data_IF_511476255684
#
_entry.id   IF_511476255684
#
_cell.length_a   1.000
_cell.length_b   1.000
_cell.length_c   1.000
_cell.angle_alpha   90.00
_cell.angle_beta   90.00
_cell.angle_gamma   90.00
#
_symmetry.space_group_name_H-M   'P 1'
#
loop_
_entity.id
_entity.type
_entity.pdbx_description
1 polymer ?
#
# COMPACT_ATOMS: atom_id res chain seq x y z
N UNK A 1 12.79 -4.92 1.56
CA UNK A 1 12.94 -5.76 0.57
C UNK A 1 11.77 -6.34 0.99
N UNK A 2 10.94 -6.65 -0.38
CA UNK A 2 9.83 -8.02 -0.47
C UNK A 2 10.15 -9.33 -0.23
N UNK A 3 9.53 -9.62 0.79
CA UNK A 3 9.85 -11.27 1.23
C UNK A 3 7.79 -11.96 0.81
N UNK A 4 7.94 -13.04 1.10
CA UNK A 4 7.20 -14.15 0.91
C UNK A 4 6.81 -15.10 1.76
N UNK A 5 6.72 -15.41 2.46
CA UNK A 5 7.40 -16.51 4.00
C UNK A 5 6.36 -17.76 3.25
N UNK A 6 5.35 -17.61 2.28
CA UNK A 6 5.13 -19.34 1.55
C UNK A 6 5.73 -19.20 0.37
N UNK A 7 7.00 -18.54 0.11
CA UNK A 7 7.99 -18.86 -1.33
C UNK A 7 9.42 -18.10 -0.62
N UNK A 8 9.69 -18.39 0.24
CA UNK A 8 11.09 -18.22 0.94
C UNK A 8 12.19 -18.11 -0.10
N UNK A 9 13.16 -17.61 -0.02
CA UNK A 9 14.63 -17.22 -1.11
C UNK A 9 14.29 -16.41 -2.68
N UNK A 10 13.05 -15.85 -2.30
CA UNK A 10 12.99 -15.16 -3.63
C UNK A 10 12.96 -13.54 -3.13
N UNK A 11 13.48 -12.83 -3.79
CA UNK A 11 13.61 -11.44 -2.74
C UNK A 11 13.25 -10.39 -4.13
N UNK A 12 12.52 -9.58 -4.04
CA UNK A 12 12.50 -8.18 -4.86
C UNK A 12 12.55 -6.92 -4.27
N UNK A 13 13.04 -6.08 -4.67
CA UNK A 13 13.34 -4.78 -4.16
C UNK A 13 13.27 -3.39 -5.27
N UNK A 14 12.82 -2.68 -4.80
CA UNK A 14 12.81 -1.65 -5.86
C UNK A 14 13.74 -0.32 -5.58
N UNK A 15 14.95 0.20 -6.57
CA UNK A 15 16.07 0.77 -5.83
C UNK A 15 15.90 2.37 -6.41
N UNK A 16 15.85 3.34 -5.52
CA UNK A 16 16.80 4.47 -6.32
C UNK A 16 17.98 4.90 -5.96
N UNK A 17 19.19 5.17 -7.02
CA UNK A 17 20.02 5.00 -7.14
C UNK A 17 21.06 4.27 -6.21
N UNK A 18 20.88 3.19 -6.55
CA UNK A 18 21.11 1.77 -6.62
C UNK A 18 21.22 1.30 -4.79
N UNK A 19 20.30 2.00 -4.03
CA UNK A 19 19.84 2.29 -2.86
C UNK A 19 18.58 1.38 -2.92
N UNK A 20 18.01 0.37 -2.19
CA UNK A 20 16.33 -0.24 -2.08
C UNK A 20 15.90 0.80 -1.28
N UNK A 21 14.58 1.56 -1.66
CA UNK A 21 13.89 2.06 -1.44
C UNK A 21 13.15 2.09 -0.15
N UNK A 22 12.69 2.74 1.10
CA UNK A 22 12.14 2.22 2.45
C UNK A 22 10.61 1.65 1.36
N UNK A 23 9.83 0.10 2.10
CA UNK A 23 9.10 -0.20 1.82
C UNK A 23 8.11 0.13 3.05
N UNK A 24 6.77 0.46 2.98
CA UNK A 24 5.71 0.61 3.83
C UNK A 24 4.64 -0.90 4.08
N UNK A 25 3.86 -0.69 4.85
CA UNK A 25 2.76 -2.08 5.13
C UNK A 25 1.63 -1.15 4.73
N UNK A 26 0.62 -1.34 4.27
CA UNK A 26 -0.81 -1.14 4.95
C UNK A 26 -1.48 -2.19 5.71
N UNK A 27 -2.07 -2.07 7.17
CA UNK A 27 -2.32 -3.33 8.17
C UNK A 27 -3.96 -3.07 7.20
N UNK A 28 -4.48 -2.43 7.04
CA UNK A 28 -5.65 -3.03 6.52
C UNK A 28 -5.87 -3.28 4.84
N UNK A 29 -4.55 -3.57 4.45
CA UNK A 29 -4.85 -4.08 2.97
C UNK A 29 -4.88 -5.43 2.82
N UNK A 30 -5.96 -5.91 2.30
CA UNK A 30 -6.61 -7.14 1.91
C UNK A 30 -6.18 -7.83 0.19
N UNK A 31 -5.10 -8.98 0.83
CA UNK A 31 -5.20 -9.85 -0.68
C UNK A 31 -5.91 -10.83 -0.54
N UNK A 32 -6.94 -11.22 -1.40
CA UNK A 32 -7.70 -11.78 -1.49
C UNK A 32 -7.30 -12.93 -3.27
N UNK A 33 -7.78 -14.11 -2.41
CA UNK A 33 -8.05 -15.12 -4.02
C UNK A 33 -7.04 -15.95 -4.08
N UNK A 34 -7.08 -16.65 -4.87
CA UNK A 34 -6.15 -17.61 -5.00
C UNK A 34 -4.72 -17.00 -5.04
N UNK A 35 -4.03 -16.25 -4.95
CA UNK A 35 -2.97 -15.98 -4.99
C UNK A 35 -2.39 -15.19 -3.81
N UNK A 36 -3.29 -15.24 -2.57
CA UNK A 36 -3.34 -14.41 -1.29
C UNK A 36 -1.77 -14.80 -0.52
N UNK A 37 -1.82 -16.01 -0.58
CA UNK A 37 -0.35 -16.26 0.25
C UNK A 37 0.74 -16.45 -0.62
N UNK A 38 0.51 -15.99 -1.33
CA UNK A 38 1.82 -15.95 -2.53
C UNK A 38 2.00 -14.65 -3.03
N UNK A 39 1.53 -13.52 -2.51
CA UNK A 39 1.27 -11.93 -2.79
C UNK A 39 1.65 -11.06 -1.93
N UNK A 40 2.20 -10.28 -1.99
CA UNK A 40 2.68 -9.72 -0.99
C UNK A 40 2.76 -7.77 -1.38
N UNK A 41 2.03 -7.17 -0.97
CA UNK A 41 1.73 -5.98 -1.07
C UNK A 41 2.66 -4.68 -0.40
N UNK A 42 3.62 -3.43 -0.90
CA UNK A 42 4.44 -3.08 -0.47
C UNK A 42 3.96 -1.74 -0.81
N UNK A 43 3.82 -0.93 -0.23
CA UNK A 43 3.40 0.93 -0.60
C UNK A 43 5.40 1.35 -0.68
N UNK A 44 5.49 2.27 -1.79
CA UNK A 44 6.61 3.11 -1.69
C UNK A 44 6.85 4.46 -1.93
N UNK A 45 7.29 5.26 -1.56
CA UNK A 45 7.77 6.72 -1.80
C UNK A 45 7.90 6.86 -3.40
N UNK A 46 7.32 7.45 -4.31
CA UNK A 46 7.57 8.27 -5.22
C UNK A 46 8.53 9.40 -5.89
N UNK A 47 9.49 9.82 -6.06
CA UNK A 47 10.03 11.25 -6.21
C UNK A 47 10.19 11.66 -7.52
N UNK A 48 9.27 12.60 -8.36
CA UNK A 48 9.27 12.86 -9.67
C UNK A 48 10.77 13.06 -10.15
N UNK A 49 10.85 12.82 -10.99
CA UNK A 49 12.29 12.89 -11.99
C UNK A 49 13.68 12.05 -11.39
N UNK A 50 13.02 10.97 -10.34
CA UNK A 50 13.48 10.00 -10.20
C UNK A 50 14.13 8.71 -10.97
N UNK A 51 15.41 8.26 -11.26
CA UNK A 51 15.07 6.41 -11.54
C UNK A 51 15.48 6.01 -10.66
N UNK A 52 14.41 4.81 -11.20
CA UNK A 52 14.44 3.77 -10.28
C UNK A 52 15.12 2.27 -11.02
N UNK A 53 15.26 0.95 -10.22
CA UNK A 53 15.37 -0.45 -10.76
C UNK A 53 14.58 -0.96 -9.86
N UNK A 54 14.22 -2.10 -10.48
CA UNK A 54 13.83 -3.17 -10.06
C UNK A 54 14.53 -4.48 -9.94
N UNK A 55 14.97 -4.89 -8.50
CA UNK A 55 16.17 -5.71 -8.43
C UNK A 55 15.77 -7.02 -7.80
N UNK A 56 15.65 -8.06 -8.30
CA UNK A 56 15.18 -9.46 -8.33
C UNK A 56 16.75 -10.56 -7.45
N UNK A 57 16.38 -10.90 -6.43
CA UNK A 57 17.36 -12.21 -5.98
C UNK A 57 16.66 -13.33 -6.16
N UNK A 58 17.28 -14.33 -6.12
CA UNK A 58 16.76 -15.84 -5.72
C UNK A 58 17.52 -16.35 -5.54
N UNK A 59 17.80 -16.67 -4.18
CA UNK A 59 18.40 -17.23 -3.28
C UNK A 59 18.53 -18.92 -3.28
N UNK A 60 19.46 -19.89 -3.03
CA UNK A 60 19.98 -21.19 -3.37
C UNK A 60 18.58 -21.81 -2.28
N UNK A 61 18.21 -20.72 -1.36
CA UNK A 61 16.84 -21.75 0.23
C UNK A 61 15.60 -21.54 -1.24
N UNK A 62 15.38 -20.73 -2.08
CA UNK A 62 14.24 -21.17 -2.81
C UNK A 62 14.04 -22.67 -3.32
N UNK A 63 15.15 -23.19 -3.65
CA UNK A 63 15.34 -24.69 -4.97
C UNK A 63 15.23 -25.88 -3.10
N UNK A 64 15.97 -25.00 -2.53
CA UNK A 64 16.12 -26.26 -0.65
C UNK A 64 14.48 -26.59 -0.36
N UNK A 65 13.79 -25.04 -0.10
CA UNK A 65 12.32 -25.06 0.11
C UNK A 65 11.69 -26.03 -0.72
N UNK A 66 11.80 -25.54 -2.24
CA UNK A 66 10.82 -26.10 -3.51
C UNK A 66 11.38 -27.65 -3.73
N UNK A 67 12.52 -28.13 -2.45
CA UNK A 67 12.80 -29.52 -2.98
C UNK A 67 13.21 -29.94 -4.80
N UNK A 68 12.83 -28.71 -5.53
CA UNK A 68 13.01 -28.87 -7.16
C UNK A 68 13.97 -27.57 -7.47
N UNK A 69 14.85 -27.94 -8.63
CA UNK A 69 15.54 -27.11 -9.14
C UNK A 69 14.92 -26.92 -10.71
N UNK A 70 14.07 -25.71 -10.84
CA UNK A 70 13.13 -25.36 -11.78
C UNK A 70 13.48 -24.34 -12.42
N UNK A 71 13.72 -24.11 -13.47
CA UNK A 71 14.13 -22.83 -14.74
C UNK A 71 12.96 -21.71 -14.04
N UNK A 72 13.40 -20.40 -13.87
CA UNK A 72 12.77 -19.61 -13.03
C UNK A 72 11.95 -18.66 -14.52
N UNK A 73 10.97 -17.57 -14.71
CA UNK A 73 10.65 -16.71 -15.62
C UNK A 73 10.48 -15.43 -14.28
N UNK A 74 11.06 -14.31 -13.91
CA UNK A 74 10.56 -13.45 -13.35
C UNK A 74 10.26 -12.48 -14.34
N UNK A 75 9.27 -12.04 -14.52
CA UNK A 75 8.05 -11.35 -15.29
C UNK A 75 7.55 -9.63 -14.65
N UNK A 76 7.95 -8.55 -14.71
CA UNK A 76 8.28 -7.03 -14.37
C UNK A 76 6.97 -6.25 -15.30
N UNK A 77 6.10 -6.04 -14.54
CA UNK A 77 5.32 -5.08 -14.89
C UNK A 77 5.25 -3.65 -14.18
N UNK A 78 5.20 -2.43 -14.80
CA UNK A 78 5.23 -1.37 -14.90
C UNK A 78 3.69 -0.54 -15.01
N UNK A 79 2.87 -0.05 -14.03
CA UNK A 79 1.68 0.71 -14.77
C UNK A 79 0.60 -0.36 -15.34
N UNK A 80 0.56 -1.73 -15.01
CA UNK A 80 -0.45 -2.71 -15.95
C UNK A 80 0.64 -2.72 -17.08
N UNK A 81 2.02 -2.20 -17.69
CA UNK A 81 2.13 -2.63 -18.87
C UNK A 81 3.44 -3.52 -18.76
N UNK A 82 3.37 -4.42 -19.52
CA UNK A 82 5.32 -5.68 -19.70
C UNK A 82 6.23 -4.70 -19.92
N UNK A 83 7.40 -4.80 -18.97
CA UNK A 83 8.61 -3.92 -19.68
C UNK A 83 9.50 -4.97 -19.47
N UNK A 84 9.51 -6.16 -18.91
CA UNK A 84 10.87 -6.61 -19.45
C UNK A 84 10.75 -8.21 -18.69
N UNK A 85 11.39 -9.16 -18.89
CA UNK A 85 11.46 -10.59 -18.45
C UNK A 85 12.61 -11.26 -18.22
N UNK A 86 12.70 -12.07 -16.98
CA UNK A 86 14.87 -12.53 -16.81
C UNK A 86 14.32 -13.85 -16.52
N UNK A 87 15.10 -14.79 -17.08
CA UNK A 87 15.09 -15.91 -16.74
C UNK A 87 16.46 -15.94 -15.89
N UNK A 88 15.85 -17.33 -15.16
CA UNK A 88 16.86 -18.27 -14.32
C UNK A 88 17.00 -19.18 -14.83
N UNK A 89 17.98 -19.82 -16.08
CA UNK A 89 18.84 -20.87 -16.62
C UNK A 89 19.43 -21.79 -15.66
N UNK A 90 18.93 -23.07 -14.94
CA UNK A 90 19.20 -23.38 -13.87
C UNK A 90 20.47 -24.49 -14.21
N UNK A 91 20.27 -24.98 -16.21
CA UNK A 91 21.79 -25.50 -16.73
C UNK A 91 22.87 -24.23 -16.85
N UNK A 92 23.00 -23.47 -16.76
CA UNK A 92 23.80 -21.89 -17.20
C UNK A 92 24.03 -21.89 -15.47
N UNK A 93 23.30 -21.47 -14.55
CA UNK A 93 23.76 -20.53 -13.04
C UNK A 93 23.74 -21.92 -12.44
N UNK A 94 24.90 -21.20 -11.55
CA UNK A 94 25.77 -22.17 -10.04
C UNK A 94 24.01 -22.51 -9.46
N UNK A 95 24.48 -23.48 -8.81
CA UNK A 95 23.56 -24.06 -7.55
C UNK A 95 23.51 -23.49 -6.24
N UNK A 96 24.69 -23.15 -6.15
CA UNK A 96 25.12 -22.42 -4.29
C UNK A 96 25.24 -20.78 -4.72
N UNK A 97 25.02 -20.55 -5.68
CA UNK A 97 25.04 -18.97 -6.19
C UNK A 97 23.79 -18.25 -6.16
N UNK A 98 23.06 -17.23 -5.48
CA UNK A 98 22.20 -16.49 -5.79
C UNK A 98 22.03 -15.67 -6.99
N UNK A 99 21.05 -16.11 -8.02
CA UNK A 99 21.16 -15.50 -9.12
C UNK A 99 20.46 -13.89 -8.79
N UNK A 100 20.75 -13.00 -9.56
CA UNK A 100 20.70 -11.69 -9.27
C UNK A 100 20.20 -10.98 -10.79
N UNK A 101 19.06 -10.27 -10.71
CA UNK A 101 18.91 -9.44 -12.28
C UNK A 101 18.23 -7.84 -11.91
N UNK A 102 18.87 -7.08 -12.15
CA UNK A 102 18.38 -6.16 -12.28
C UNK A 102 17.56 -5.48 -13.33
N UNK A 103 16.38 -5.14 -13.32
CA UNK A 103 15.46 -4.12 -14.90
C UNK A 103 15.50 -3.33 -14.18
N UNK A 104 16.63 -2.50 -15.09
CA UNK A 104 16.89 -0.70 -14.91
C UNK A 104 16.15 -0.21 -15.97
N UNK A 105 15.19 -0.67 -16.51
CA UNK A 105 14.70 0.29 -18.01
C UNK A 105 14.07 -0.85 -18.73
N UNK A 106 13.50 0.13 -20.15
CA UNK A 106 12.57 -1.00 -20.82
C UNK A 106 13.39 -0.78 -22.26
N UNK A 107 13.16 -1.91 -22.63
CA UNK A 107 14.37 -2.25 -23.67
C UNK A 107 13.51 -2.13 -25.16
N UNK A 108 13.54 -1.31 -25.82
CA UNK A 108 13.61 -1.47 -27.37
C UNK A 108 14.71 -1.91 -28.24
N UNK A 109 14.04 -3.37 -28.94
CA UNK A 109 14.54 -4.04 -29.67
C UNK A 109 13.87 -3.73 -31.34
N UNK A 110 15.19 -2.67 -31.56
CA UNK A 110 14.70 -2.65 -33.30
C UNK A 110 16.22 -3.17 -33.65
N UNK A 111 16.21 -3.78 -34.82
CA UNK A 111 17.08 -5.63 -34.85
C UNK A 111 18.94 -4.26 -35.51
N UNK A 112 19.47 -4.43 -34.78
CA UNK A 112 20.88 -4.13 -34.67
C UNK A 112 21.07 -2.92 -34.26
N UNK A 113 19.88 -2.21 -33.31
CA UNK A 113 19.88 -0.88 -32.76
C UNK A 113 19.21 -1.36 -31.56
N UNK A 114 19.84 -2.07 -30.23
CA UNK A 114 19.04 -1.82 -29.27
C UNK A 114 19.16 -1.21 -28.74
N UNK A 115 18.17 -0.22 -28.04
CA UNK A 115 18.01 0.62 -26.82
C UNK A 115 17.42 0.65 -25.28
N UNK A 116 17.88 1.26 -24.77
CA UNK A 116 17.33 1.07 -23.01
C UNK A 116 17.14 2.25 -22.85
N UNK A 117 15.67 2.38 -21.92
CA UNK A 117 15.15 3.38 -21.66
C UNK A 117 14.80 3.17 -20.23
N UNK A 118 15.88 4.35 -18.99
CA UNK A 118 15.60 4.17 -17.45
C UNK A 118 14.31 4.32 -17.39
N UNK A 119 13.66 3.53 -16.39
CA UNK A 119 12.60 4.10 -15.49
C UNK A 119 12.31 5.24 -14.60
N UNK A 120 11.65 6.18 -15.00
CA UNK A 120 11.76 7.42 -13.75
C UNK A 120 10.21 7.23 -13.47
N UNK A 121 10.40 7.94 -12.35
CA UNK A 121 8.90 8.30 -11.80
C UNK A 121 8.35 9.47 -12.09
N UNK A 122 7.11 9.60 -12.43
CA UNK A 122 6.72 11.18 -12.98
C UNK A 122 5.56 11.76 -12.09
N UNK A 123 5.25 12.86 -12.23
CA UNK A 123 3.98 13.46 -11.70
C UNK A 123 2.82 13.01 -12.67
N UNK A 124 1.47 12.61 -12.22
CA UNK A 124 0.46 12.34 -13.31
C UNK A 124 -0.17 13.64 -13.50
N UNK A 125 -0.49 13.90 -14.88
CA UNK A 125 -1.47 15.54 -15.24
C UNK A 125 -2.74 14.84 -14.71
N UNK A 126 -3.75 15.71 -13.77
CA UNK A 126 -4.79 15.19 -13.76
C UNK A 126 -5.63 16.14 -14.47
N UNK A 127 -6.55 15.71 -15.46
CA UNK A 127 -7.42 16.88 -16.50
C UNK A 127 -9.23 16.91 -16.66
N UNK A 128 -9.39 17.85 -16.88
CA UNK A 128 -11.15 17.44 -16.74
C UNK A 128 -11.12 17.58 -18.81
N UNK A 129 -12.01 15.93 -18.50
CA UNK A 129 -12.23 15.64 -20.07
C UNK A 129 -13.77 15.06 -20.07
N UNK A 130 -14.27 15.40 -21.46
CA UNK A 130 -15.78 15.31 -21.20
C UNK A 130 -16.31 14.15 -21.93
N UNK A 131 -15.26 13.69 -23.05
CA UNK A 131 -15.20 12.76 -24.07
C UNK A 131 -15.40 10.99 -23.07
N UNK A 132 -16.28 10.45 -23.01
CA UNK A 132 -16.60 9.57 -22.27
C UNK A 132 -15.91 8.19 -22.85
N UNK A 133 -15.65 7.80 -24.32
CA UNK A 133 -14.72 6.98 -24.46
C UNK A 133 -13.24 7.09 -23.85
N UNK A 134 -12.61 8.73 -24.00
CA UNK A 134 -11.26 8.74 -22.91
C UNK A 134 -11.31 8.52 -21.89
N UNK A 135 -12.53 9.01 -21.20
CA UNK A 135 -12.85 8.24 -19.49
C UNK A 135 -12.46 6.96 -19.07
N UNK A 136 -12.62 6.37 -20.37
CA UNK A 136 -13.19 4.80 -20.19
C UNK A 136 -11.64 3.90 -20.21
N UNK A 137 -10.97 4.66 -20.81
CA UNK A 137 -9.95 4.24 -21.26
C UNK A 137 -8.61 4.40 -20.04
N UNK A 138 -9.07 6.02 -19.63
CA UNK A 138 -8.48 6.50 -18.48
C UNK A 138 -8.71 5.57 -17.20
N UNK A 139 -10.29 5.58 -16.79
CA UNK A 139 -10.63 4.21 -15.60
C UNK A 139 -9.53 2.89 -16.15
N UNK A 140 -9.30 2.44 -17.44
CA UNK A 140 -8.77 0.99 -17.36
C UNK A 140 -7.30 1.14 -16.64
N UNK A 141 -6.24 2.61 -17.23
CA UNK A 141 -5.34 2.97 -17.00
C UNK A 141 -5.20 3.56 -15.38
N UNK A 142 -6.06 3.74 -14.98
CA UNK A 142 -5.77 4.35 -13.34
C UNK A 142 -5.73 2.81 -12.75
N UNK A 143 -6.62 1.62 -12.96
CA UNK A 143 -6.65 0.62 -12.23
C UNK A 143 -5.22 0.15 -11.93
N UNK A 144 -4.37 -0.25 -12.70
CA UNK A 144 -2.54 -0.16 -12.93
C UNK A 144 -1.70 1.08 -12.42
N UNK A 145 -2.14 1.90 -13.03
CA UNK A 145 -1.27 3.35 -12.13
C UNK A 145 -0.45 3.50 -10.79
N UNK A 146 0.64 3.38 -11.18
CA UNK A 146 1.14 3.43 -10.04
C UNK A 146 1.37 2.64 -8.92
N UNK A 147 1.85 1.28 -10.05
CA UNK A 147 1.87 -0.56 -9.75
C UNK A 147 3.16 -0.90 -10.24
N UNK A 148 3.93 -1.47 -10.10
CA UNK A 148 4.73 -2.30 -9.99
C UNK A 148 4.89 -3.53 -10.15
N UNK A 149 4.32 -4.34 -10.56
CA UNK A 149 4.06 -5.78 -10.36
C UNK A 149 5.58 -6.80 -10.97
N UNK A 150 6.01 -7.93 -10.31
CA UNK A 150 6.99 -8.47 -10.56
C UNK A 150 6.54 -10.07 -10.21
N UNK A 151 6.36 -10.68 -11.14
CA UNK A 151 5.62 -11.82 -10.84
C UNK A 151 6.89 -13.15 -11.33
N UNK A 152 6.84 -13.81 -10.76
CA UNK A 152 7.73 -15.32 -10.77
C UNK A 152 7.24 -16.54 -10.97
N UNK A 153 7.51 -17.19 -12.25
CA UNK A 153 6.64 -18.16 -12.68
C UNK A 153 7.79 -19.45 -13.05
N UNK A 154 7.23 -20.58 -12.88
CA UNK A 154 7.99 -21.75 -13.41
C UNK A 154 7.39 -21.77 -14.88
N UNK A 155 8.72 -22.32 -15.51
CA UNK A 155 9.07 -22.52 -17.07
C UNK A 155 9.80 -23.52 -17.27
N UNK A 156 9.63 -23.49 -18.78
CA UNK A 156 10.99 -24.34 -19.43
C UNK A 156 11.16 -23.72 -20.54
N UNK A 157 12.59 -23.24 -20.78
CA UNK A 157 13.25 -22.45 -21.17
C UNK A 157 13.60 -23.20 -22.86
N UNK A 158 13.16 -22.41 -24.35
CA UNK A 158 12.90 -23.03 -24.94
C UNK A 158 14.25 -22.42 -25.99
N UNK A 159 13.99 -22.61 -27.27
CA UNK A 159 14.90 -21.87 -28.18
C UNK A 159 15.04 -20.69 -27.80
N UNK A 160 16.12 -19.75 -28.68
CA UNK A 160 16.41 -17.99 -28.79
C UNK A 160 15.64 -18.38 -30.30
N UNK A 161 14.63 -17.03 -29.96
CA UNK A 161 14.16 -16.25 -31.01
C UNK A 161 14.48 -14.66 -31.26
N UNK A 162 14.45 -14.44 -32.83
CA UNK A 162 14.99 -13.09 -33.18
C UNK A 162 13.42 -12.37 -32.35
N UNK A 163 14.23 -11.34 -31.87
CA UNK A 163 13.53 -9.93 -31.21
C UNK A 163 12.52 -9.52 -31.88
N UNK A 164 10.92 -9.88 -32.18
CA UNK A 164 10.34 -8.88 -32.62
C UNK A 164 10.07 -7.69 -31.73
N UNK A 165 9.87 -6.35 -32.70
CA UNK A 165 9.72 -4.86 -32.55
C UNK A 165 8.19 -4.79 -31.82
N UNK A 166 8.83 -4.81 -30.02
CA UNK A 166 7.98 -4.10 -28.92
C UNK A 166 8.07 -2.78 -29.13
N UNK A 167 6.89 -2.22 -30.03
CA UNK A 167 6.77 -1.00 -29.24
C UNK A 167 5.74 -1.39 -28.49
N UNK A 168 6.06 -0.38 -26.88
CA UNK A 168 5.16 -0.58 -25.89
C UNK A 168 4.56 1.39 -25.76
N UNK A 169 3.26 1.43 -26.42
CA UNK A 169 2.89 2.73 -26.28
C UNK A 169 3.68 3.23 -25.12
N UNK A 170 3.28 4.68 -25.07
CA UNK A 170 3.97 5.85 -23.78
C UNK A 170 2.85 5.03 -22.96
N UNK A 171 3.30 5.15 -21.58
CA UNK A 171 2.81 5.20 -20.48
C UNK A 171 1.67 6.43 -19.80
N UNK A 172 0.36 6.35 -19.31
CA UNK A 172 0.02 7.46 -19.43
C UNK A 172 0.33 8.66 -19.09
N UNK A 173 1.08 9.62 -19.70
CA UNK A 173 1.21 10.94 -18.61
C UNK A 173 -0.02 11.89 -18.03
N UNK A 174 -0.78 11.71 -18.69
CA UNK A 174 -2.48 12.32 -18.62
C UNK A 174 -3.47 11.50 -18.07
N UNK A 175 -4.30 11.39 -17.04
CA UNK A 175 -5.01 10.93 -17.07
C UNK A 175 -6.68 11.96 -16.49
N UNK A 176 -8.03 11.74 -16.59
CA UNK A 176 -9.08 12.52 -16.33
C UNK A 176 -9.46 12.00 -14.76
N UNK A 177 -9.67 13.61 -13.82
CA UNK A 177 -10.17 13.42 -13.10
C UNK A 177 -10.98 12.33 -12.17
N UNK A 178 -12.20 11.99 -13.41
CA UNK A 178 -13.06 11.04 -13.47
C UNK A 178 -12.48 9.64 -13.27
N UNK A 179 -11.64 9.20 -13.36
CA UNK A 179 -10.85 8.22 -13.18
C UNK A 179 -9.84 7.94 -12.08
N UNK A 180 -9.54 9.07 -11.47
CA UNK A 180 -8.75 8.50 -10.55
C UNK A 180 -10.03 9.42 -9.49
N UNK A 181 -10.70 9.50 -9.45
CA UNK A 181 -11.95 9.94 -8.10
C UNK A 181 -11.93 9.10 -7.17
N UNK A 182 -11.36 9.10 -6.10
CA UNK A 182 -11.20 8.31 -4.52
C UNK A 182 -10.37 7.64 -4.75
N UNK A 183 -9.55 7.66 -5.59
CA UNK A 183 -8.32 7.01 -5.12
C UNK A 183 -6.74 8.09 -5.23
N UNK A 184 -5.88 7.92 -4.22
CA UNK A 184 -4.69 8.74 -3.82
C UNK A 184 -3.59 8.29 -4.67
N UNK A 185 -4.21 8.76 -6.22
CA UNK A 185 -3.13 8.33 -7.34
C UNK A 185 -2.49 9.61 -7.95
N UNK A 186 -0.92 9.42 -7.40
CA UNK A 186 0.11 10.57 -7.85
C UNK A 186 1.09 10.75 -8.99
N UNK A 187 1.51 9.46 -9.39
CA UNK A 187 2.73 8.94 -9.63
C UNK A 187 2.04 8.27 -10.99
N UNK A 188 2.96 7.86 -11.61
CA UNK A 188 3.26 7.04 -12.91
C UNK A 188 4.59 6.91 -13.24
N UNK A 189 4.90 6.11 -14.53
CA UNK A 189 6.64 6.08 -15.11
C UNK A 189 6.62 6.87 -16.19
N UNK A 190 7.31 7.06 -16.42
CA UNK A 190 7.84 7.49 -17.54
C UNK A 190 9.47 7.47 -17.96
N UNK A 191 10.06 6.85 -19.47
CA UNK A 191 11.49 6.43 -19.84
C UNK A 191 12.51 7.69 -20.39
N UNK A 192 13.66 7.50 -19.38
CA UNK A 192 14.57 8.30 -19.72
C UNK A 192 15.00 8.27 -21.26
N UNK A 193 15.93 9.55 -21.51
CA UNK A 193 16.37 9.11 -23.30
C UNK A 193 17.18 7.81 -22.75
N UNK A 194 17.04 7.26 -24.07
CA UNK A 194 17.23 6.08 -24.66
C UNK A 194 19.02 5.66 -24.68
N UNK A 195 19.39 4.52 -24.73
CA UNK A 195 20.77 4.70 -24.37
C UNK A 195 20.84 3.40 -25.10
N UNK A 196 22.07 3.42 -25.86
CA UNK A 196 22.30 2.43 -26.26
C UNK A 196 23.35 0.82 -25.93
N UNK A 197 22.36 0.00 -26.20
CA UNK A 197 22.20 -1.20 -25.18
C UNK A 197 23.23 -2.41 -26.08
N UNK A 198 23.57 -3.56 -25.42
CA UNK A 198 24.10 -4.67 -25.54
C UNK A 198 22.91 -5.63 -26.58
N UNK A 199 22.69 -5.97 -27.62
CA UNK A 199 22.35 -6.98 -28.09
C UNK A 199 21.40 -7.88 -27.25
N UNK A 200 19.86 -7.68 -27.27
CA UNK A 200 19.42 -8.82 -26.42
C UNK A 200 18.59 -10.01 -27.12
N UNK A 201 19.07 -10.94 -26.71
CA UNK A 201 18.21 -12.20 -27.38
C UNK A 201 17.14 -12.49 -26.55
N UNK A 202 16.06 -12.83 -27.13
CA UNK A 202 14.89 -13.19 -26.61
C UNK A 202 14.78 -15.17 -26.24
N UNK A 203 14.21 -15.79 -25.68
CA UNK A 203 14.18 -17.04 -25.47
C UNK A 203 12.41 -17.30 -25.48
N UNK A 204 11.98 -18.06 -26.38
CA UNK A 204 10.25 -19.07 -25.78
C UNK A 204 10.48 -19.61 -24.74
N UNK A 205 9.69 -19.45 -23.84
CA UNK A 205 9.39 -20.56 -22.73
C UNK A 205 8.12 -20.53 -22.86
N UNK A 206 7.37 -22.10 -22.24
CA UNK A 206 6.02 -22.54 -21.83
C UNK A 206 6.24 -22.52 -20.36
N UNK A 207 4.93 -22.32 -19.80
CA UNK A 207 5.02 -22.19 -18.16
C UNK A 207 3.93 -23.53 -17.87
N UNK A 208 4.62 -23.90 -17.06
CA UNK A 208 4.55 -25.15 -16.21
C UNK A 208 3.36 -25.31 -15.42
N UNK A 209 3.20 -24.63 -15.18
CA UNK A 209 1.49 -24.33 -13.95
C UNK A 209 0.55 -23.39 -14.46
N UNK A 210 0.75 -22.99 -15.86
CA UNK A 210 0.20 -22.15 -16.21
C UNK A 210 0.14 -20.70 -16.40
N UNK A 211 -0.10 -19.65 -17.45
CA UNK A 211 0.06 -18.19 -16.82
C UNK A 211 -0.74 -17.62 -16.48
N UNK A 212 -1.66 -17.93 -15.40
CA UNK A 212 -2.18 -17.18 -14.49
C UNK A 212 -2.32 -17.94 -12.80
N UNK A 213 -1.05 -18.87 -13.01
CA UNK A 213 -0.39 -19.24 -11.70
C UNK A 213 1.05 -18.87 -11.00
N UNK A 214 1.58 -17.58 -11.21
CA UNK A 214 2.87 -17.34 -11.01
C UNK A 214 3.12 -18.05 -9.22
N UNK A 215 4.44 -18.60 -8.91
CA UNK A 215 4.77 -19.10 -7.90
C UNK A 215 4.73 -17.89 -6.31
N UNK A 216 5.06 -16.80 -6.92
CA UNK A 216 5.02 -15.32 -6.02
C UNK A 216 4.57 -14.14 -7.01
N UNK A 217 3.75 -13.11 -6.67
CA UNK A 217 3.78 -12.10 -6.83
C UNK A 217 4.11 -11.31 -5.93
N UNK A 218 4.80 -9.91 -6.36
CA UNK A 218 5.27 -8.77 -5.64
C UNK A 218 4.48 -7.97 -6.24
N UNK A 219 4.02 -6.71 -5.02
CA UNK A 219 3.16 -5.62 -6.00
C UNK A 219 3.79 -4.48 -4.83
N UNK A 220 4.37 -3.96 -5.71
CA UNK A 220 4.61 -2.27 -5.48
C UNK A 220 4.43 -1.36 -5.62
N UNK A 221 2.91 -0.89 -5.03
CA UNK A 221 2.36 0.74 -4.70
C UNK A 221 2.94 2.04 -4.36
N UNK A 222 3.33 2.72 -5.56
CA UNK A 222 4.55 3.71 -5.68
C UNK A 222 3.18 5.46 -5.55
N UNK A 223 3.83 6.15 -4.77
CA UNK A 223 2.82 7.05 -4.27
C UNK A 223 3.69 8.95 -4.04
N UNK A 224 3.29 9.40 -3.71
CA UNK A 224 3.93 10.75 -3.56
C UNK A 224 3.40 10.85 -1.67
N UNK A 225 4.92 11.90 -1.32
CA UNK A 225 4.69 11.42 0.54
C UNK A 225 3.17 12.23 1.06
N UNK A 226 2.82 12.84 0.45
CA UNK A 226 1.80 13.35 0.44
C UNK A 226 0.41 11.97 0.47
N UNK A 227 0.69 11.53 -0.60
CA UNK A 227 -0.22 11.00 -1.17
C UNK A 227 -0.20 9.15 -0.17
N UNK A 228 0.93 8.89 0.55
CA UNK A 228 0.62 7.89 0.98
C UNK A 228 0.38 8.50 2.47
N UNK A 229 0.38 9.56 3.28
CA UNK A 229 0.27 10.26 4.59
C UNK A 229 -1.56 10.13 4.18
N UNK A 230 -2.17 11.04 3.21
CA UNK A 230 -3.55 10.56 3.08
C UNK A 230 -4.34 9.33 3.19
N UNK A 231 -3.55 8.00 2.66
CA UNK A 231 -3.94 6.89 2.70
C UNK A 231 -3.59 6.39 4.27
N UNK A 232 -2.87 6.71 4.92
CA UNK A 232 -2.80 6.52 6.62
C UNK A 232 -1.51 5.81 6.36
N UNK A 233 -0.63 5.10 5.13
CA UNK A 233 -0.07 4.26 4.85
C UNK A 233 1.21 4.85 5.62
N UNK A 234 1.42 5.99 5.89
CA UNK A 234 2.48 6.91 6.95
C UNK A 234 2.61 7.72 7.76
N UNK A 235 2.08 7.98 9.01
CA UNK A 235 2.07 9.19 10.22
C UNK A 235 2.12 10.28 8.93
N UNK A 236 1.08 11.03 9.24
CA UNK A 236 0.12 12.39 9.08
C UNK A 236 1.29 13.35 9.78
N UNK A 237 2.00 13.96 9.37
CA UNK A 237 2.78 15.08 10.07
C UNK A 237 1.64 15.78 10.92
N UNK A 238 2.06 16.33 12.24
CA UNK A 238 1.56 16.65 13.53
C UNK A 238 0.91 17.86 12.41
N UNK A 239 -0.44 18.20 12.67
CA UNK A 239 -1.22 18.57 12.37
C UNK A 239 -0.39 20.51 13.16
N UNK A 240 -0.36 21.49 12.88
CA UNK A 240 0.47 22.46 13.69
C UNK A 240 -0.58 22.80 15.05
N UNK A 241 0.36 23.14 16.20
CA UNK A 241 -0.36 23.21 17.13
C UNK A 241 -1.37 24.60 16.90
N UNK A 242 -2.79 24.44 16.92
CA UNK A 242 -3.91 25.19 17.52
C UNK A 242 -3.03 26.53 17.82
N UNK A 243 -2.27 26.52 18.53
CA UNK A 243 -1.32 27.88 19.69
C UNK A 243 -0.38 28.04 18.58
N UNK A 244 -0.02 27.64 18.16
CA UNK A 244 1.44 27.86 17.19
C UNK A 244 0.88 28.43 16.01
N UNK A 245 -0.01 28.55 15.56
CA UNK A 245 -1.27 29.43 14.38
C UNK A 245 -1.63 30.38 15.13
N UNK A 246 -1.57 30.87 16.16
CA UNK A 246 -2.08 32.36 16.80
C UNK A 246 -0.98 33.09 16.66
N UNK A 247 -1.01 34.56 16.46
CA UNK A 247 -0.43 35.52 16.76
C UNK A 247 0.07 35.75 17.70
N UNK A 248 1.46 36.04 17.60
CA UNK A 248 2.53 36.37 18.80
C UNK A 248 2.13 36.93 19.82
N UNK A 249 0.84 38.12 19.67
CA UNK A 249 0.76 38.84 20.57
C UNK A 249 -0.70 37.94 21.29
N UNK A 250 -1.27 37.12 20.63
CA UNK A 250 -2.26 35.69 21.11
C UNK A 250 -1.79 34.98 22.15
N UNK A 251 -0.82 34.63 21.43
CA UNK A 251 0.15 33.46 22.46
C UNK A 251 0.38 34.24 23.64
N UNK A 252 1.35 34.91 23.22
CA UNK A 252 1.74 36.07 24.73
C UNK A 252 0.97 36.11 25.23
N UNK A 253 -0.61 36.53 25.50
CA UNK A 253 -1.34 36.52 26.17
C UNK A 253 -1.99 35.54 27.09
N UNK A 254 -2.00 34.52 26.14
CA UNK A 254 -2.58 33.35 26.72
C UNK A 254 -1.33 32.76 27.59
N UNK A 255 0.09 32.50 27.80
CA UNK A 255 0.44 32.55 28.11
C UNK A 255 0.47 33.58 29.61
N UNK A 256 0.64 34.69 29.24
CA UNK A 256 0.63 35.29 30.56
C UNK A 256 -0.83 34.78 31.94
N UNK A 257 -1.59 34.99 30.89
CA UNK A 257 -2.97 34.21 31.39
C UNK A 257 -3.08 33.19 32.43
N UNK A 258 -2.25 31.53 31.47
CA UNK A 258 -1.99 30.66 32.31
C UNK A 258 -1.17 30.66 33.58
N UNK A 259 0.19 32.03 33.30
CA UNK A 259 1.02 32.02 34.43
C UNK A 259 -0.08 32.40 35.62
N UNK A 260 -0.55 33.61 35.45
CA UNK A 260 -1.25 33.80 36.49
C UNK A 260 -2.22 32.85 36.58
N UNK A 261 -3.23 32.05 36.53
CA UNK A 261 -4.26 31.02 36.80
C UNK A 261 -3.22 30.39 38.04
N UNK A 262 -2.00 30.13 37.27
CA UNK A 262 -0.77 29.10 38.24
C UNK A 262 -0.53 29.84 40.12
N UNK A 263 -0.29 31.19 39.50
CA UNK A 263 -0.15 32.09 40.68
C UNK A 263 -1.28 31.85 41.54
N UNK A 264 -2.68 32.17 41.19
CA UNK A 264 -3.61 31.87 42.02
C UNK A 264 -3.61 31.15 42.73
N UNK A 265 -3.76 31.10 44.12
CA UNK A 265 -3.33 29.97 45.29
C UNK A 265 -4.86 29.00 45.47
N UNK A 266 -4.11 27.80 44.95
CA UNK A 266 -5.44 26.40 45.00
C UNK A 266 -5.99 26.70 46.45
N UNK A 267 -7.76 27.36 46.01
CA UNK A 267 -8.26 27.21 47.40
C UNK A 267 -8.11 26.08 48.14
N UNK A 268 -8.19 26.54 49.43
CA UNK A 268 -7.76 24.74 50.34
C UNK A 268 -9.01 24.29 50.59
N UNK A 269 -8.48 22.98 50.89
CA UNK A 269 -9.90 22.30 50.63
C UNK A 269 -10.40 21.92 52.37
N UNK A 270 -11.12 23.40 52.76
CA UNK A 270 -11.62 23.55 53.69
C UNK A 270 -13.03 24.56 53.61
N UNK A 271 -13.82 23.74 53.64
CA UNK A 271 -15.42 24.52 54.46
C UNK A 271 -16.19 24.16 52.74
N UNK A 272 -16.72 23.39 52.70
CA UNK A 272 -18.03 23.24 51.63
C UNK A 272 -19.03 24.65 52.53
N UNK A 273 -19.27 25.45 51.23
CA UNK A 273 -20.54 26.24 51.60
C UNK A 273 -21.90 25.63 51.15
N UNK A 274 -22.49 25.45 52.84
CA UNK A 274 -23.73 24.94 52.73
C UNK A 274 -24.69 24.95 51.87
N UNK A 275 -25.03 23.97 50.84
CA UNK A 275 -26.03 23.55 49.76
C UNK A 275 -27.55 24.00 50.25
N UNK A 276 -27.67 25.35 50.06
CA UNK A 276 -29.09 25.84 50.11
C UNK A 276 -30.05 25.00 49.53
N UNK A 277 -30.44 23.90 50.15
CA UNK A 277 -31.13 22.83 50.00
C UNK A 277 -32.54 23.95 49.42
N UNK A 278 -33.12 23.75 48.30
CA UNK A 278 -33.82 24.26 47.97
C UNK A 278 -35.05 23.39 48.37
N UNK A 279 -36.20 23.66 48.90
CA UNK A 279 -37.10 23.26 49.91
C UNK A 279 -38.10 22.87 48.88
N UNK A 280 -38.40 21.77 48.44
CA UNK A 280 -39.47 21.66 48.06
C UNK A 280 -40.74 22.31 48.41
N UNK A 281 -41.65 22.70 47.85
CA UNK A 281 -43.06 22.97 48.79
C UNK A 281 -43.79 21.55 48.48
N UNK A 282 -44.39 21.24 49.94
CA UNK A 282 -45.66 20.32 50.11
C UNK A 282 -46.49 20.99 49.68
N UNK A 283 -47.28 20.56 48.59
CA UNK A 283 -48.66 21.09 48.30
C UNK A 283 -48.89 20.31 49.30
N UNK A 284 -50.32 21.09 50.26
CA UNK A 284 -51.69 20.56 51.12
C UNK A 284 -52.20 21.27 50.33
N UNK A 285 -53.17 21.08 49.69
CA UNK A 285 -53.89 20.67 49.83
C UNK A 285 -55.62 19.98 48.20
N UNK A 286 -55.73 18.65 48.56
CA UNK A 286 -57.19 18.41 47.97
C UNK A 286 -57.68 18.75 45.72
N UNK A 287 -57.98 17.61 45.80
CA UNK A 287 -58.67 16.31 45.99
C UNK A 287 -58.51 15.26 44.82
N UNK A 288 -57.88 14.01 45.47
CA UNK A 288 -57.98 12.66 44.43
C UNK A 288 -59.29 12.08 44.57
N UNK A 289 -59.94 11.40 43.81
CA UNK A 289 -61.35 10.52 43.33
C UNK A 289 -61.12 9.44 43.41
N UNK A 290 -61.21 8.62 45.08
CA UNK A 290 -61.41 7.19 45.30
C UNK A 290 -61.27 6.00 43.87
N UNK A 291 -60.02 5.56 44.48
CA UNK A 291 -59.36 3.92 44.36
C UNK A 291 -59.16 3.38 42.91
N UNK A 292 -58.36 2.79 42.66
CA UNK A 292 -57.33 1.86 43.16
C UNK A 292 -56.17 1.47 42.28
N UNK A 293 -54.86 1.60 43.30
CA UNK A 293 -54.02 0.96 43.05
C UNK A 293 -53.30 0.23 42.02
N UNK A 294 -51.83 -0.15 41.39
CA UNK A 294 -51.44 -1.23 41.84
C UNK A 294 -49.52 -0.56 42.44
N UNK A 295 -48.98 -1.46 43.26
CA UNK A 295 -47.93 -1.43 44.40
C UNK A 295 -46.66 -1.73 43.05
N UNK A 296 -45.74 -1.19 43.40
CA UNK A 296 -44.06 -1.24 44.16
C UNK A 296 -43.25 -2.86 43.70
N UNK A 297 -42.38 -2.27 42.59
CA UNK A 297 -40.89 -2.76 43.00
C UNK A 297 -40.35 -3.79 43.80
N UNK A 298 -39.49 -4.76 43.12
CA UNK A 298 -38.57 -5.39 43.86
C UNK A 298 -37.11 -5.73 43.16
N UNK A 299 -36.28 -5.46 43.48
CA UNK A 299 -35.23 -5.79 42.87
C UNK A 299 -34.58 -6.80 43.97
N UNK A 300 -34.08 -8.17 43.12
CA UNK A 300 -33.26 -9.13 43.80
C UNK A 300 -32.48 -10.04 42.64
N UNK A 301 -30.88 -10.01 43.18
CA UNK A 301 -30.20 -10.69 42.88
C UNK A 301 -29.95 -12.31 43.00
N UNK A 302 -29.07 -13.02 41.77
CA UNK A 302 -28.84 -14.47 42.27
C UNK A 302 -29.61 -15.76 41.94
N UNK A 303 -29.45 -16.72 40.97
CA UNK A 303 -29.28 -18.05 40.69
C UNK A 303 -28.71 -18.62 39.84
N UNK A 304 -27.68 -19.26 40.01
CA UNK A 304 -27.14 -20.63 38.64
C UNK A 304 -28.03 -21.97 39.29
N UNK A 305 -28.23 -22.35 38.10
CA UNK A 305 -28.04 -24.07 38.42
C UNK A 305 -29.04 -24.45 36.86
N UNK A 306 -28.70 -25.72 36.52
CA UNK A 306 -27.41 -26.47 35.78
C UNK A 306 -27.43 -27.06 34.79
N UNK A 307 -25.99 -27.10 34.25
CA UNK A 307 -26.26 -28.04 33.09
C UNK A 307 -25.83 -29.57 33.30
N UNK A 308 -26.77 -30.18 33.41
CA UNK A 308 -26.56 -32.04 33.31
C UNK A 308 -26.04 -32.30 32.00
N UNK A 309 -25.19 -33.29 32.55
CA UNK A 309 -24.26 -33.95 31.65
C UNK A 309 -24.19 -35.09 32.12
N UNK A 310 -25.59 -36.20 31.64
CA UNK A 310 -25.04 -37.85 32.18
C UNK A 310 -25.98 -38.04 30.64
N UNK A 311 -25.03 -38.63 29.64
CA UNK A 311 -25.03 -39.92 29.01
C UNK A 311 -26.32 -40.43 28.19
N UNK A 312 -25.98 -40.41 26.97
CA UNK A 312 -25.80 -41.42 25.95
C UNK A 312 -24.86 -41.18 24.88
#
# INVERSE_FOLDING_TARGET
MAVIDAVPGVEVSVCVNSHPVKEYEDTDEIIDGPLASTTVVKYIEAISDTQFTINITVHPAFDEHRQTRDDLLVNAKVDGKWVDGRFRDCTKHEKFTPWTMPVVGMVNNEPGRETISAFMFTTVEIVEVADKAKIDEDVKAAAKLGEITVEVFRVEILEYIDPHKNVVDKIASEISEKAIKGRALSHGTTFGVAKTASPYRIRRNTFLDGKDKPLARFVFRYRSREALRTLLIIPRSPSPDPFDALPAAERERLAREAFQQQQDPKPEPGTKPERIIKRERRDSDIVDLTSDAPTTKQRKTTMEAPIDLTDD
#
